data_IF_526235355212
#
_entry.id   IF_526235355212
#
_cell.length_a   1.000
_cell.length_b   1.000
_cell.length_c   1.000
_cell.angle_alpha   90.00
_cell.angle_beta   90.00
_cell.angle_gamma   90.00
#
_symmetry.space_group_name_H-M   'P 1'
#
loop_
_entity.id
_entity.type
_entity.pdbx_description
1 polymer ?
#
# COMPACT_ATOMS: atom_id res chain seq x y z
N UNK A 1 -5.03 10.05 1.65
CA UNK A 1 -5.96 9.58 2.47
C UNK A 1 -6.44 8.19 2.53
N UNK A 2 -6.21 7.12 3.63
CA UNK A 2 -6.19 6.11 4.08
C UNK A 2 -7.42 5.59 4.39
N UNK A 3 -8.18 4.69 3.85
CA UNK A 3 -9.63 4.13 3.51
C UNK A 3 -9.54 2.91 4.97
N UNK A 4 -11.13 3.15 5.85
CA UNK A 4 -11.32 2.12 7.06
C UNK A 4 -10.84 0.93 6.88
N UNK A 5 -11.44 0.04 5.85
CA UNK A 5 -11.01 -1.36 5.14
C UNK A 5 -9.25 -1.68 4.88
N UNK A 6 -8.55 -0.62 5.33
CA UNK A 6 -7.01 -0.67 5.14
C UNK A 6 -6.64 0.26 6.58
N UNK A 7 -7.43 -0.02 7.30
CA UNK A 7 -6.60 0.70 8.92
C UNK A 7 -5.64 -0.89 9.34
N UNK A 8 -4.37 -0.53 9.87
CA UNK A 8 -3.77 -1.63 11.10
C UNK A 8 -4.25 -1.47 12.22
N UNK A 9 -4.85 -2.27 12.68
CA UNK A 9 -5.45 -1.73 14.76
C UNK A 9 -5.34 -3.35 14.99
N UNK A 10 -4.98 -3.06 16.05
CA UNK A 10 -5.51 -4.47 17.07
C UNK A 10 -6.53 -4.22 18.23
N UNK A 11 -7.28 -5.06 18.43
CA UNK A 11 -8.05 -4.89 19.56
C UNK A 11 -7.62 -5.38 21.03
N UNK A 12 -7.49 -5.28 21.89
CA UNK A 12 -7.08 -5.16 23.47
C UNK A 12 -8.41 -4.78 24.54
N UNK A 13 -8.91 -5.92 24.87
CA UNK A 13 -9.90 -5.89 25.43
C UNK A 13 -11.07 -4.69 25.13
N UNK A 14 -11.14 -3.80 25.81
CA UNK A 14 -12.35 -2.51 25.24
C UNK A 14 -11.63 -1.28 24.33
N UNK A 15 -10.34 -1.52 24.60
CA UNK A 15 -9.75 -0.70 23.69
C UNK A 15 -9.01 -0.90 21.82
N UNK A 16 -9.27 -0.19 21.03
CA UNK A 16 -8.42 -0.19 19.63
C UNK A 16 -7.29 0.49 19.95
N UNK A 17 -6.46 -0.40 19.45
CA UNK A 17 -4.99 0.22 19.06
C UNK A 17 -4.63 0.21 17.60
N UNK A 18 -3.91 1.17 17.53
CA UNK A 18 -3.25 1.58 15.89
C UNK A 18 -2.00 0.36 15.80
N UNK A 19 -2.24 -0.13 15.12
CA UNK A 19 -0.42 -1.15 14.38
C UNK A 19 0.04 -0.52 13.53
N UNK A 20 1.18 0.01 13.83
CA UNK A 20 2.29 0.84 13.38
C UNK A 20 3.17 -0.18 12.36
N UNK A 21 3.91 0.03 11.29
CA UNK A 21 4.55 -0.43 10.36
C UNK A 21 5.98 -0.35 10.58
N UNK A 22 6.94 -1.42 10.39
CA UNK A 22 8.04 -0.93 10.55
C UNK A 22 8.92 -0.36 9.68
N UNK A 23 9.46 0.72 10.07
CA UNK A 23 9.82 1.73 8.64
C UNK A 23 10.97 1.03 8.47
N UNK A 24 12.23 1.09 8.94
CA UNK A 24 13.30 0.04 9.17
C UNK A 24 13.67 -1.16 8.31
N UNK A 25 12.58 -1.28 8.32
CA UNK A 25 11.99 -3.13 8.05
C UNK A 25 12.38 -3.36 6.12
N UNK A 26 13.57 -4.20 6.03
CA UNK A 26 13.87 -4.10 4.52
C UNK A 26 12.93 -4.68 3.33
N UNK A 27 11.86 -5.29 4.04
CA UNK A 27 10.68 -5.86 3.30
C UNK A 27 9.78 -5.10 3.19
N UNK A 28 9.58 -4.05 3.57
CA UNK A 28 8.69 -2.60 3.93
C UNK A 28 9.45 -1.75 2.56
N UNK A 29 10.47 -1.38 2.90
CA UNK A 29 11.39 -0.66 2.04
C UNK A 29 11.17 -1.01 0.67
N UNK A 30 11.48 -2.59 0.60
CA UNK A 30 11.77 -3.44 -0.68
C UNK A 30 10.26 -3.11 -1.83
N UNK A 31 8.83 -3.10 -0.80
CA UNK A 31 7.87 -3.07 -1.24
C UNK A 31 7.41 -1.67 -1.41
N UNK A 32 7.66 -0.64 -1.01
CA UNK A 32 7.97 0.65 -1.42
C UNK A 32 8.50 1.58 -2.63
N UNK A 33 9.80 0.71 -2.09
CA UNK A 33 10.51 1.14 -3.73
C UNK A 33 9.70 0.49 -4.92
N UNK A 34 9.11 -0.96 -4.92
CA UNK A 34 8.58 -1.73 -6.11
C UNK A 34 7.57 -0.72 -6.26
N UNK A 35 6.29 0.05 -5.05
CA UNK A 35 5.79 0.05 -5.53
C UNK A 35 5.72 1.53 -6.07
N UNK A 36 6.47 2.69 -5.49
CA UNK A 36 7.20 3.94 -6.60
C UNK A 36 7.46 3.87 -7.86
N UNK A 37 8.22 2.56 -8.29
CA UNK A 37 8.94 2.34 -9.58
C UNK A 37 7.54 1.80 -10.63
N UNK A 38 6.79 1.12 -9.98
CA UNK A 38 5.42 0.68 -11.10
C UNK A 38 4.93 2.25 -11.23
N UNK A 39 4.74 2.79 -10.39
CA UNK A 39 3.85 4.05 -10.46
C UNK A 39 4.41 5.34 -11.14
N UNK A 40 5.50 5.20 -11.16
CA UNK A 40 6.77 5.74 -12.22
C UNK A 40 6.58 5.61 -13.74
N UNK A 41 6.50 3.83 -13.80
CA UNK A 41 6.77 3.73 -14.80
C UNK A 41 5.35 3.63 -16.36
N UNK A 42 4.26 4.36 -14.72
CA UNK A 42 2.40 3.66 -15.58
C UNK A 42 2.15 5.55 -15.50
N UNK A 43 3.29 6.49 -15.27
CA UNK A 43 2.65 7.66 -15.83
C UNK A 43 2.33 8.13 -16.93
N UNK A 44 1.22 8.65 -17.24
CA UNK A 44 0.39 9.10 -18.44
C UNK A 44 -0.13 7.63 -18.62
N UNK A 45 -0.24 6.90 -18.68
CA UNK A 45 -1.09 5.66 -18.46
C UNK A 45 -2.44 5.23 -17.63
N UNK A 46 -3.46 4.60 -18.50
CA UNK A 46 -4.87 4.19 -17.55
C UNK A 46 -4.78 4.04 -16.07
N UNK A 47 -5.48 4.38 -15.15
CA UNK A 47 -5.28 4.14 -14.26
C UNK A 47 -5.88 2.41 -14.08
N UNK A 48 -6.62 1.84 -14.82
CA UNK A 48 -6.83 0.65 -14.93
C UNK A 48 -5.41 -0.37 -15.01
N UNK A 49 -4.51 0.06 -15.75
CA UNK A 49 -3.01 -0.63 -16.16
C UNK A 49 -2.50 -0.27 -15.13
N UNK A 50 -2.35 0.71 -14.30
CA UNK A 50 -1.99 0.87 -12.57
C UNK A 50 -2.22 -0.10 -12.18
N UNK A 51 -3.67 -0.17 -11.72
CA UNK A 51 -4.39 -1.32 -10.61
C UNK A 51 -4.05 -2.91 -11.26
N UNK A 52 -3.96 -2.79 -12.48
CA UNK A 52 -3.46 -4.21 -13.02
C UNK A 52 -2.41 -4.57 -12.41
N UNK A 53 -1.27 -3.69 -12.90
CA UNK A 53 0.46 -4.11 -12.25
C UNK A 53 0.81 -4.02 -10.68
N UNK A 54 -0.39 -3.33 -10.14
CA UNK A 54 -0.55 -3.11 -8.76
C UNK A 54 -1.04 -4.43 -7.87
N UNK A 55 -2.19 -5.45 -8.58
CA UNK A 55 -2.55 -6.42 -8.39
C UNK A 55 -2.17 -7.76 -8.63
N UNK A 56 -0.95 -7.46 -9.83
CA UNK A 56 0.04 -8.83 -9.99
C UNK A 56 1.22 -8.53 -8.69
N UNK A 57 1.58 -7.34 -8.22
CA UNK A 57 2.72 -7.33 -6.89
C UNK A 57 1.93 -8.02 -5.68
N UNK A 58 0.64 -7.51 -5.73
CA UNK A 58 0.07 -8.10 -4.90
C UNK A 58 -0.67 -9.63 -4.60
N UNK A 59 -0.82 -10.72 -5.14
CA UNK A 59 -0.76 -11.78 -5.43
C UNK A 59 -0.29 -12.46 -3.80
N UNK A 60 -0.19 -13.84 -3.73
CA UNK A 60 -0.43 -14.38 -2.45
C UNK A 60 0.18 -14.00 -1.41
N UNK A 61 0.97 -12.73 -1.40
CA UNK A 61 1.47 -12.08 -0.04
C UNK A 61 0.82 -11.64 1.13
N UNK A 62 0.76 -12.24 2.45
CA UNK A 62 0.40 -12.37 3.60
C UNK A 62 0.04 -10.53 3.86
N UNK A 63 0.39 -9.99 3.46
CA UNK A 63 0.98 -8.31 3.77
C UNK A 63 0.09 -7.29 2.30
N UNK A 64 -1.00 -8.12 2.04
CA UNK A 64 -1.96 -7.38 1.39
C UNK A 64 -2.23 -5.84 2.04
N UNK A 65 -2.61 -5.92 2.98
CA UNK A 65 -3.21 -4.35 3.43
C UNK A 65 -2.32 -3.45 3.78
N UNK A 66 -0.77 -3.88 3.74
CA UNK A 66 0.28 -2.80 3.71
C UNK A 66 0.69 -2.40 2.53
N UNK A 67 0.73 -2.96 1.51
CA UNK A 67 0.59 -3.20 0.42
C UNK A 67 -0.17 -1.87 -0.56
N UNK A 68 -1.27 -2.30 -0.66
CA UNK A 68 -2.99 -1.56 -0.49
C UNK A 68 -2.96 -0.02 -0.07
N UNK A 69 -2.49 -0.22 1.15
CA UNK A 69 -2.49 1.55 1.90
C UNK A 69 -1.12 1.96 1.34
N UNK A 70 0.43 1.10 1.16
CA UNK A 70 1.01 2.35 0.39
C UNK A 70 0.82 2.92 -0.86
N UNK A 71 0.25 2.22 -1.72
CA UNK A 71 0.04 1.90 -2.91
C UNK A 71 -0.99 3.30 -3.07
N UNK A 72 -2.50 3.41 -2.10
CA UNK A 72 -3.55 4.30 -2.15
C UNK A 72 -2.80 5.74 -1.35
N UNK A 73 -1.63 5.81 -0.84
CA UNK A 73 -1.33 6.85 -0.14
C UNK A 73 0.04 7.38 -1.48
N UNK A 74 0.45 6.75 -2.48
CA UNK A 74 0.62 7.08 -3.57
C UNK A 74 -0.54 7.81 -4.37
N UNK A 75 -1.43 6.85 -4.97
CA UNK A 75 -1.83 7.31 -5.62
C UNK A 75 -2.73 8.66 -5.48
N UNK A 76 -2.87 9.17 -4.00
CA UNK A 76 -3.78 10.04 -3.52
C UNK A 76 -2.65 11.34 -3.47
N UNK A 77 -1.32 11.04 -3.27
CA UNK A 77 -0.22 12.42 -3.08
C UNK A 77 -0.15 12.74 -4.90
N UNK A 78 -0.23 11.53 -5.84
CA UNK A 78 0.13 12.09 -7.12
C UNK A 78 -0.85 12.03 -8.50
N UNK A 79 -1.99 11.71 -7.76
CA UNK A 79 -3.01 11.96 -9.12
C UNK A 79 -4.13 12.68 -9.01
N UNK A 80 -3.27 13.93 -8.65
CA UNK A 80 -4.16 15.41 -8.79
C UNK A 80 -4.20 15.53 -10.39
#
# INVERSE_FOLDING_TARGET
MLTSDLLLTRSRGPYIEPRYVDVEGPALIDLAQALIDIHAEHQGKTRRELQQALDLLAGDRTDYRIQRGLAKLLCDHYCE
#
